data_IF_554248178586
#
_entry.id   IF_554248178586
#
_cell.length_a   1.000
_cell.length_b   1.000
_cell.length_c   1.000
_cell.angle_alpha   90.00
_cell.angle_beta   90.00
_cell.angle_gamma   90.00
#
_symmetry.space_group_name_H-M   'P 1'
#
loop_
_entity.id
_entity.type
_entity.pdbx_description
1 polymer ?
#
# COMPACT_ATOMS: atom_id res chain seq x y z
N UNK A 1 14.35 70.46 -57.01
CA UNK A 1 13.53 69.47 -56.12
C UNK A 1 12.73 68.83 -56.09
N UNK A 2 11.96 69.16 -56.99
CA UNK A 2 10.27 68.12 -57.06
C UNK A 2 10.70 66.26 -57.75
N UNK A 3 12.00 66.27 -58.79
CA UNK A 3 12.67 64.71 -58.77
C UNK A 3 12.80 64.05 -57.35
N UNK A 4 13.68 64.64 -56.52
CA UNK A 4 14.23 63.87 -55.35
C UNK A 4 13.07 63.49 -54.30
N UNK A 5 11.89 64.48 -54.25
CA UNK A 5 11.06 63.89 -53.37
C UNK A 5 9.61 63.06 -53.72
N UNK A 6 9.78 62.71 -54.99
CA UNK A 6 9.16 62.10 -55.88
C UNK A 6 9.87 60.35 -55.61
N UNK A 7 10.84 60.36 -55.61
CA UNK A 7 11.86 59.43 -55.55
C UNK A 7 11.65 58.86 -54.04
N UNK A 8 12.07 60.48 -53.09
CA UNK A 8 11.86 59.62 -51.79
C UNK A 8 10.48 58.75 -51.35
N UNK A 9 9.15 59.88 -51.61
CA UNK A 9 8.35 58.84 -51.78
C UNK A 9 7.67 57.20 -52.13
N UNK A 10 8.60 57.17 -53.48
CA UNK A 10 8.37 55.69 -53.88
C UNK A 10 9.00 55.31 -52.81
N UNK A 11 10.45 55.21 -52.48
CA UNK A 11 11.18 54.55 -51.13
C UNK A 11 10.05 54.36 -50.19
N UNK A 12 9.83 55.48 -49.60
CA UNK A 12 8.47 55.43 -48.39
C UNK A 12 8.03 53.87 -48.72
N UNK A 13 7.02 54.34 -49.73
CA UNK A 13 5.86 53.23 -50.34
C UNK A 13 6.33 51.59 -50.19
N UNK A 14 7.67 51.62 -50.81
CA UNK A 14 8.35 50.61 -50.80
C UNK A 14 8.70 49.61 -49.81
N UNK A 15 9.05 50.54 -48.35
CA UNK A 15 9.45 49.80 -47.37
C UNK A 15 8.34 50.22 -46.57
N UNK A 16 7.44 50.80 -46.57
CA UNK A 16 5.63 50.57 -46.03
C UNK A 16 5.28 48.88 -46.45
N UNK A 17 5.01 48.28 -47.52
CA UNK A 17 4.90 47.19 -48.17
C UNK A 17 5.96 46.26 -47.92
N UNK A 18 7.46 46.27 -47.76
CA UNK A 18 8.25 45.38 -47.00
C UNK A 18 7.96 45.09 -45.26
N UNK A 19 7.21 46.33 -44.56
CA UNK A 19 7.10 46.24 -43.20
C UNK A 19 5.57 45.67 -42.87
N UNK A 20 4.82 45.85 -44.01
CA UNK A 20 3.20 45.18 -43.82
C UNK A 20 3.66 43.39 -43.83
N UNK A 21 4.38 43.51 -44.80
CA UNK A 21 4.83 41.85 -45.26
C UNK A 21 5.45 40.99 -43.88
N UNK A 22 6.62 41.96 -43.16
CA UNK A 22 7.29 41.29 -42.21
C UNK A 22 5.99 41.12 -41.23
N UNK A 23 5.71 42.02 -40.62
CA UNK A 23 4.26 41.98 -39.92
C UNK A 23 3.22 40.74 -39.96
N UNK A 24 3.08 40.45 -41.29
CA UNK A 24 2.38 39.41 -41.83
C UNK A 24 3.33 38.01 -40.62
N UNK A 25 4.39 37.76 -41.51
CA UNK A 25 5.13 36.37 -41.43
C UNK A 25 5.40 36.89 -40.05
N UNK A 26 5.61 37.66 -38.95
CA UNK A 26 6.10 37.75 -37.37
C UNK A 26 4.75 37.02 -36.98
N UNK A 27 3.29 37.93 -37.12
CA UNK A 27 2.01 37.03 -36.63
C UNK A 27 2.11 35.68 -36.81
N UNK A 28 2.13 35.40 -38.05
CA UNK A 28 2.34 33.71 -38.22
C UNK A 28 3.19 33.02 -36.91
N UNK A 29 4.84 33.78 -37.15
CA UNK A 29 5.85 33.20 -36.35
C UNK A 29 5.39 32.68 -34.91
N UNK A 30 4.76 33.97 -34.27
CA UNK A 30 3.98 34.17 -33.02
C UNK A 30 3.25 33.05 -32.81
N UNK A 31 2.01 32.95 -33.83
CA UNK A 31 1.31 31.91 -33.64
C UNK A 31 1.52 30.64 -33.91
N UNK A 32 2.57 29.81 -34.42
CA UNK A 32 3.33 28.86 -34.12
C UNK A 32 4.37 28.73 -33.04
N UNK A 33 5.18 29.38 -32.80
CA UNK A 33 5.68 29.65 -31.29
C UNK A 33 4.80 29.70 -29.84
N UNK A 34 3.34 30.46 -30.05
CA UNK A 34 1.98 29.58 -28.99
C UNK A 34 1.65 28.16 -29.15
N UNK A 35 1.56 27.63 -30.41
CA UNK A 35 1.36 26.10 -30.76
C UNK A 35 1.65 25.34 -30.03
N UNK A 36 3.53 25.57 -30.59
CA UNK A 36 4.63 24.21 -30.02
C UNK A 36 5.00 24.58 -28.38
N UNK A 37 4.99 25.45 -27.90
CA UNK A 37 5.04 25.79 -26.55
C UNK A 37 3.99 25.21 -25.87
N UNK A 38 2.85 24.99 -26.35
CA UNK A 38 1.22 23.68 -25.28
C UNK A 38 1.84 22.99 -25.87
N UNK A 39 1.85 22.17 -26.88
CA UNK A 39 2.16 20.97 -27.28
C UNK A 39 3.91 20.29 -26.68
N UNK A 40 4.82 21.62 -25.99
CA UNK A 40 5.59 20.79 -25.60
C UNK A 40 5.01 20.74 -23.97
N UNK A 41 4.11 21.23 -23.41
CA UNK A 41 3.81 21.18 -22.51
C UNK A 41 2.94 19.64 -22.06
N UNK A 42 2.04 19.84 -23.10
CA UNK A 42 1.52 18.63 -22.99
C UNK A 42 2.01 17.40 -23.11
N UNK A 43 3.07 17.62 -24.13
CA UNK A 43 4.05 16.19 -23.86
C UNK A 43 4.75 16.18 -22.97
N UNK A 44 4.92 16.84 -22.08
CA UNK A 44 5.93 16.89 -21.17
C UNK A 44 4.60 16.54 -19.64
N UNK A 45 3.47 16.89 -19.58
CA UNK A 45 2.50 16.26 -18.84
C UNK A 45 2.51 15.00 -19.09
N UNK A 46 2.36 14.27 -20.13
CA UNK A 46 2.01 13.13 -20.64
C UNK A 46 3.40 12.19 -20.22
N UNK A 47 4.18 12.68 -20.70
CA UNK A 47 5.83 11.39 -20.13
C UNK A 47 5.63 11.38 -18.47
N UNK A 48 5.42 12.89 -17.39
CA UNK A 48 5.01 12.45 -16.39
C UNK A 48 4.25 11.67 -16.06
N UNK A 49 3.26 11.71 -16.75
CA UNK A 49 1.83 10.68 -15.97
C UNK A 49 2.19 8.96 -16.85
N UNK A 50 3.05 9.01 -17.87
CA UNK A 50 3.46 7.57 -18.35
C UNK A 50 4.43 6.92 -17.22
N UNK A 51 5.73 8.02 -16.55
CA UNK A 51 6.56 7.30 -15.64
C UNK A 51 5.88 7.06 -14.65
N UNK A 52 4.44 7.61 -14.23
CA UNK A 52 4.53 7.98 -12.90
C UNK A 52 3.31 6.83 -12.79
N UNK A 53 2.64 6.00 -14.10
CA UNK A 53 2.18 4.94 -13.76
C UNK A 53 3.00 3.85 -13.79
N UNK A 54 4.18 3.88 -14.93
CA UNK A 54 4.87 2.82 -14.85
C UNK A 54 5.67 2.80 -13.33
N UNK A 55 5.78 3.74 -12.30
CA UNK A 55 6.24 3.37 -11.34
C UNK A 55 5.00 2.96 -10.26
N UNK A 56 3.56 3.25 -10.04
CA UNK A 56 2.39 2.81 -9.52
C UNK A 56 2.41 1.11 -9.97
N UNK A 57 2.39 0.81 -11.64
CA UNK A 57 2.43 -0.87 -11.26
C UNK A 57 3.69 -1.07 -10.89
N UNK A 58 4.80 -1.31 -10.66
CA UNK A 58 5.92 -1.53 -9.65
C UNK A 58 5.98 -1.16 -8.18
N UNK A 59 5.16 -0.27 -7.72
CA UNK A 59 4.76 -0.72 -6.54
C UNK A 59 3.46 -1.34 -6.00
N UNK A 60 2.78 -1.55 -7.14
CA UNK A 60 1.69 -2.58 -6.63
C UNK A 60 2.05 -4.09 -6.66
N UNK A 61 3.12 -4.62 -7.07
CA UNK A 61 4.26 -5.63 -7.19
C UNK A 61 4.25 -5.81 -5.49
N UNK A 62 4.68 -4.89 -4.99
CA UNK A 62 5.48 -4.87 -3.12
C UNK A 62 4.07 -4.58 -2.57
N UNK A 63 3.77 -3.44 -2.63
CA UNK A 63 2.82 -2.89 -1.67
C UNK A 63 1.10 -2.95 -2.12
N UNK A 64 0.28 -2.98 -0.66
CA UNK A 64 -1.15 -3.29 -1.14
C UNK A 64 -1.61 -1.25 -1.69
N UNK A 65 -2.55 -1.38 -2.11
CA UNK A 65 -3.61 0.06 -2.63
C UNK A 65 -3.46 0.93 -1.59
N UNK A 66 -4.22 0.43 -0.04
CA UNK A 66 -3.96 1.16 1.04
C UNK A 66 -2.69 1.97 1.22
N UNK A 67 -1.56 0.85 1.33
CA UNK A 67 -0.09 1.06 1.88
C UNK A 67 0.44 2.40 0.63
N UNK A 68 0.36 2.50 -0.54
CA UNK A 68 0.25 2.90 -1.59
C UNK A 68 -0.66 4.11 -1.33
N UNK A 69 -1.89 3.99 -0.93
CA UNK A 69 -2.64 5.97 -0.30
C UNK A 69 -1.68 5.97 0.63
N UNK A 70 -1.34 5.49 1.86
CA UNK A 70 -0.35 5.72 2.63
C UNK A 70 0.57 6.50 2.68
N UNK A 71 1.28 5.96 1.67
CA UNK A 71 2.46 6.74 1.16
C UNK A 71 2.58 7.94 0.24
N UNK A 72 1.24 8.16 -0.33
CA UNK A 72 0.93 9.18 -1.62
C UNK A 72 0.69 10.70 -0.70
N UNK A 73 -0.20 10.17 0.42
CA UNK A 73 -0.99 11.66 1.41
C UNK A 73 -0.41 10.96 2.59
N UNK A 74 0.49 10.93 3.09
CA UNK A 74 1.64 11.01 4.38
C UNK A 74 0.86 11.25 5.60
N UNK A 75 -0.47 10.46 5.19
CA UNK A 75 -1.57 10.39 6.47
C UNK A 75 -1.75 9.06 6.68
N UNK A 76 -2.55 8.67 8.02
CA UNK A 76 -2.64 7.24 8.62
C UNK A 76 -3.59 6.67 7.93
N UNK A 77 -3.54 5.40 7.72
CA UNK A 77 -4.30 4.35 6.54
C UNK A 77 -5.98 5.23 8.05
N UNK A 78 -6.82 5.44 7.45
CA UNK A 78 -8.14 5.75 8.20
C UNK A 78 -8.45 3.95 8.43
N UNK A 79 -8.16 2.50 7.28
CA UNK A 79 -8.84 1.24 7.47
C UNK A 79 -7.86 0.82 6.61
N UNK A 80 -7.30 -0.47 7.17
CA UNK A 80 -6.60 -1.27 6.63
C UNK A 80 -7.64 -2.10 5.49
N UNK A 81 -7.10 -3.07 4.64
CA UNK A 81 -7.52 -4.23 4.13
C UNK A 81 -7.38 -5.38 4.62
N UNK A 82 -7.86 -6.17 4.56
CA UNK A 82 -7.75 -7.77 5.06
C UNK A 82 -6.29 -8.50 4.00
N UNK A 83 -6.23 -7.96 2.83
CA UNK A 83 -5.08 -8.41 2.75
C UNK A 83 -3.59 -7.66 3.03
N UNK A 84 -3.92 -6.55 3.66
CA UNK A 84 -2.64 -5.87 3.96
C UNK A 84 -2.47 -6.05 5.54
N UNK A 85 -3.49 -6.56 6.55
CA UNK A 85 -3.67 -7.09 7.60
C UNK A 85 -3.18 -8.53 7.42
N UNK A 86 -3.20 -9.37 6.89
CA UNK A 86 -2.49 -10.27 5.92
C UNK A 86 -0.97 -10.87 5.92
N UNK A 87 -0.87 -9.71 5.00
CA UNK A 87 0.47 -9.81 4.96
C UNK A 87 1.10 -8.95 6.74
N UNK A 88 0.64 -7.87 7.14
CA UNK A 88 1.44 -7.34 8.01
C UNK A 88 1.55 -8.71 9.23
N UNK A 89 0.35 -9.59 9.79
CA UNK A 89 0.62 -10.41 10.34
C UNK A 89 1.72 -11.37 10.16
N UNK A 90 1.96 -12.25 8.90
CA UNK A 90 2.95 -12.64 7.92
C UNK A 90 3.92 -12.42 8.74
N UNK A 91 4.27 -11.19 8.13
CA UNK A 91 5.47 -10.43 8.71
C UNK A 91 5.80 -10.60 9.92
N UNK A 92 4.63 -10.04 10.79
CA UNK A 92 5.10 -10.11 12.38
C UNK A 92 5.74 -11.25 13.18
N UNK A 93 5.01 -11.93 12.16
CA UNK A 93 5.49 -13.30 12.98
C UNK A 93 6.72 -13.78 12.29
N UNK A 94 7.21 -13.40 11.14
CA UNK A 94 7.95 -13.90 10.42
C UNK A 94 9.45 -13.33 10.88
N UNK A 95 9.60 -11.95 11.58
CA UNK A 95 10.53 -11.12 11.93
C UNK A 95 10.44 -11.03 13.72
N UNK A 96 9.43 -10.86 14.60
CA UNK A 96 9.28 -10.84 15.50
C UNK A 96 8.26 -9.44 15.81
N UNK A 97 7.86 -8.90 16.94
CA UNK A 97 7.39 -7.78 17.40
C UNK A 97 9.01 -6.69 16.86
N UNK A 98 9.76 -6.76 17.59
CA UNK A 98 11.24 -5.51 17.43
C UNK A 98 11.43 -5.64 16.07
N UNK A 99 11.73 -6.97 15.15
CA UNK A 99 11.44 -6.57 13.99
C UNK A 99 10.50 -5.84 13.04
N UNK A 100 9.20 -6.06 13.25
CA UNK A 100 8.15 -5.67 12.92
C UNK A 100 8.17 -4.02 13.05
N UNK A 101 8.88 -3.45 14.42
CA UNK A 101 8.76 -2.30 14.85
C UNK A 101 9.61 -1.37 14.32
N UNK A 102 10.92 -2.04 14.00
CA UNK A 102 12.28 -1.65 13.49
C UNK A 102 11.21 -1.04 11.94
N UNK A 103 10.78 -1.79 11.21
CA UNK A 103 10.39 -1.41 9.77
C UNK A 103 9.50 -0.39 9.81
N UNK A 104 8.97 -0.12 10.54
CA UNK A 104 7.38 1.24 11.27
C UNK A 104 8.24 2.11 11.76
N UNK A 105 9.47 1.95 12.24
CA UNK A 105 10.47 3.22 12.97
C UNK A 105 10.75 3.98 10.90
N UNK A 106 11.33 2.55 10.10
CA UNK A 106 11.70 3.15 9.29
C UNK A 106 11.17 3.76 7.94
N UNK A 107 9.75 3.94 8.46
CA UNK A 107 8.53 4.66 7.78
C UNK A 107 7.64 3.57 6.62
N UNK A 108 8.24 2.29 6.46
CA UNK A 108 7.40 1.43 6.51
C UNK A 108 5.46 1.18 6.47
N UNK A 109 4.84 1.64 5.28
CA UNK A 109 3.72 1.68 5.63
C UNK A 109 2.94 0.12 6.11
N UNK A 110 2.90 0.21 7.77
CA UNK A 110 2.61 -0.90 8.02
C UNK A 110 1.44 -0.56 9.19
N UNK A 111 0.04 -1.24 9.66
CA UNK A 111 -0.52 -1.40 10.72
C UNK A 111 -0.05 -1.11 11.86
N UNK A 112 -0.31 -0.27 13.10
CA UNK A 112 -0.04 -0.59 14.61
C UNK A 112 -0.32 -1.83 14.73
N UNK A 113 0.81 -2.08 16.08
CA UNK A 113 0.64 -3.22 16.66
C UNK A 113 -0.53 -3.69 17.40
N UNK A 114 -1.53 -2.72 18.04
CA UNK A 114 -2.96 -2.91 18.49
C UNK A 114 -3.54 -2.99 17.32
N UNK A 115 -3.30 -2.39 16.12
CA UNK A 115 -4.49 -2.52 14.56
C UNK A 115 -4.46 -4.63 14.78
N UNK A 116 -2.50 -4.73 14.74
CA UNK A 116 -2.99 -6.21 14.43
C UNK A 116 -3.61 -7.25 15.69
N UNK A 117 -3.64 -6.99 17.16
CA UNK A 117 -3.75 -7.55 17.36
C UNK A 117 -5.50 -7.59 18.16
N UNK A 118 -6.35 -6.33 17.84
CA UNK A 118 -7.49 -6.00 17.38
C UNK A 118 -7.99 -7.08 16.12
N UNK A 119 -7.26 -7.75 15.54
CA UNK A 119 -7.67 -8.36 14.24
C UNK A 119 -7.46 -9.48 14.01
N UNK A 120 -7.01 -9.96 15.74
CA UNK A 120 -7.22 -11.37 15.86
C UNK A 120 -7.97 -11.83 17.22
N UNK A 121 -8.06 -10.59 17.53
CA UNK A 121 -9.15 -10.72 19.25
C UNK A 121 -9.69 -11.33 19.59
N UNK A 122 -10.48 -11.51 17.99
CA UNK A 122 -12.06 -12.13 18.19
C UNK A 122 -11.64 -13.76 18.19
N UNK A 123 -10.69 -14.29 17.55
CA UNK A 123 -9.97 -15.53 17.26
C UNK A 123 -9.64 -16.15 18.97
N UNK A 124 -10.49 -16.55 19.69
CA UNK A 124 -10.72 -16.99 21.26
C UNK A 124 -10.21 -18.76 21.03
N UNK A 125 -9.16 -18.98 22.07
CA UNK A 125 -8.79 -20.14 21.93
C UNK A 125 -9.07 -20.99 23.54
N UNK A 126 -10.02 -21.62 23.60
CA UNK A 126 -10.58 -22.05 24.65
C UNK A 126 -9.47 -23.38 25.39
N UNK A 127 -10.21 -24.23 26.49
CA UNK A 127 -9.62 -25.07 26.77
C UNK A 127 -10.41 -26.35 26.06
N UNK A 128 -9.77 -27.45 25.74
CA UNK A 128 -10.81 -28.62 24.88
C UNK A 128 -10.83 -28.06 23.20
N UNK A 129 -11.66 -28.95 22.68
CA UNK A 129 -11.79 -28.99 20.80
C UNK A 129 -11.79 -27.26 20.71
N UNK A 130 -11.43 -26.91 19.71
CA UNK A 130 -11.46 -26.14 18.84
C UNK A 130 -12.28 -26.11 17.66
N UNK A 131 -13.71 -25.81 17.35
CA UNK A 131 -14.57 -26.40 16.74
C UNK A 131 -14.15 -25.52 15.53
N UNK A 132 -13.29 -24.69 15.71
CA UNK A 132 -13.16 -23.16 14.67
C UNK A 132 -11.92 -24.09 13.89
N UNK A 133 -11.17 -24.54 14.44
CA UNK A 133 -9.73 -25.39 13.89
C UNK A 133 -10.13 -26.31 13.05
N UNK A 134 -11.34 -27.02 13.48
CA UNK A 134 -11.83 -28.31 12.30
C UNK A 134 -12.18 -27.41 10.73
N UNK A 135 -13.26 -26.57 11.64
CA UNK A 135 -13.81 -25.87 10.28
C UNK A 135 -12.57 -25.14 9.58
N UNK A 136 -11.58 -24.49 9.70
CA UNK A 136 -10.44 -24.31 8.76
C UNK A 136 -9.96 -25.39 8.51
N UNK A 137 -9.55 -26.79 8.92
CA UNK A 137 -9.12 -27.83 8.56
C UNK A 137 -10.32 -28.45 7.39
N UNK A 138 -11.32 -28.66 7.45
CA UNK A 138 -12.20 -28.56 6.63
C UNK A 138 -12.03 -28.28 5.34
N UNK A 139 -11.69 -26.43 5.64
CA UNK A 139 -11.40 -25.92 4.14
C UNK A 139 -10.45 -26.74 3.46
N UNK A 140 -9.45 -26.69 4.63
CA UNK A 140 -7.43 -26.91 3.66
C UNK A 140 -7.82 -28.55 2.92
N UNK A 141 -8.65 -29.69 3.55
CA UNK A 141 -8.83 -30.76 3.12
C UNK A 141 -9.65 -30.87 1.91
N UNK A 142 -10.98 -29.77 1.54
CA UNK A 142 -11.54 -30.40 1.21
C UNK A 142 -10.82 -30.95 -0.65
N UNK A 143 -9.72 -29.89 -0.89
CA UNK A 143 -8.96 -30.75 -2.32
C UNK A 143 -8.10 -32.21 -2.11
N UNK A 144 -8.18 -32.41 -0.93
CA UNK A 144 -7.20 -33.48 -0.64
C UNK A 144 -8.13 -35.27 -1.26
N UNK A 145 -6.95 -35.62 -1.31
CA UNK A 145 -7.59 -37.30 -1.90
C UNK A 145 -7.91 -38.55 -0.21
N UNK A 146 -8.60 -39.44 -0.26
CA UNK A 146 -8.75 -39.94 0.39
C UNK A 146 -7.39 -40.35 1.41
N UNK A 147 -6.15 -41.09 1.12
CA UNK A 147 -5.07 -41.40 1.13
C UNK A 147 -4.33 -40.33 2.03
N UNK A 148 -4.50 -39.02 0.97
CA UNK A 148 -3.98 -37.87 2.06
C UNK A 148 -4.37 -37.07 3.08
N UNK A 149 -6.08 -37.99 3.49
CA UNK A 149 -6.95 -37.26 4.54
C UNK A 149 -6.19 -38.59 5.65
N UNK A 150 -5.31 -39.82 5.37
CA UNK A 150 -5.16 -40.78 6.77
C UNK A 150 -3.96 -39.48 7.44
N UNK A 151 -3.90 -39.45 8.58
CA UNK A 151 -3.56 -38.74 9.77
C UNK A 151 -3.56 -39.64 10.91
N UNK A 152 -2.23 -39.69 11.41
CA UNK A 152 -2.12 -40.43 12.87
C UNK A 152 -2.29 -38.58 14.21
N UNK A 153 -3.03 -39.03 15.00
CA UNK A 153 -2.87 -37.86 16.23
C UNK A 153 -2.00 -38.53 17.46
N UNK A 154 -1.05 -37.91 17.38
CA UNK A 154 0.07 -38.16 18.67
C UNK A 154 0.01 -36.98 19.34
N UNK A 155 -0.07 -36.89 20.77
CA UNK A 155 -0.06 -35.93 21.83
C UNK A 155 1.01 -36.67 22.81
N UNK A 156 1.74 -35.32 23.67
CA UNK A 156 2.74 -35.38 25.03
C UNK A 156 2.03 -34.13 25.93
N UNK A 157 2.43 -34.38 26.96
CA UNK A 157 2.58 -33.15 28.19
C UNK A 157 3.53 -32.83 28.30
N UNK A 158 3.11 -31.19 28.16
CA UNK A 158 4.31 -29.77 28.36
C UNK A 158 4.07 -29.70 29.83
N UNK A 159 5.10 -30.11 30.94
CA UNK A 159 5.65 -29.00 32.02
C UNK A 159 5.67 -27.44 31.51
N UNK A 160 4.70 -26.73 32.65
CA UNK A 160 4.79 -25.01 32.45
C UNK A 160 4.57 -24.73 34.00
N UNK A 161 5.20 -23.17 33.70
CA UNK A 161 5.23 -22.77 35.26
C UNK A 161 3.85 -22.89 35.74
N UNK A 162 3.63 -22.74 36.88
CA UNK A 162 2.58 -22.46 37.73
C UNK A 162 1.87 -21.05 37.95
N UNK A 163 0.80 -20.78 37.48
CA UNK A 163 0.28 -19.24 37.84
C UNK A 163 -1.06 -19.24 37.62
N UNK A 164 -1.60 -18.73 38.66
CA UNK A 164 -3.26 -18.23 38.22
C UNK A 164 -3.44 -16.45 37.47
N UNK A 165 -3.70 -16.31 36.84
CA UNK A 165 -3.80 -15.09 35.79
C UNK A 165 -4.96 -14.33 35.72
N UNK A 166 -5.17 -13.80 35.85
CA UNK A 166 -6.33 -13.06 35.16
C UNK A 166 -6.56 -12.37 33.53
N UNK A 167 -7.44 -13.49 33.19
CA UNK A 167 -7.41 -12.45 31.94
C UNK A 167 -9.02 -11.71 31.06
N UNK A 168 -8.27 -10.33 30.91
CA UNK A 168 -9.25 -9.05 31.09
C UNK A 168 -10.00 -9.43 29.77
N UNK A 169 -9.92 -9.95 29.11
CA UNK A 169 -10.63 -10.59 27.22
C UNK A 169 -11.58 -11.59 27.46
N UNK A 170 -11.29 -12.42 28.55
CA UNK A 170 -12.48 -13.36 28.54
C UNK A 170 -13.36 -13.14 30.28
N UNK A 171 -12.76 -12.22 30.96
CA UNK A 171 -13.01 -11.73 32.49
C UNK A 171 -13.14 -13.16 33.44
N UNK A 172 -12.10 -13.99 33.45
CA UNK A 172 -11.56 -15.24 34.20
C UNK A 172 -10.55 -15.37 34.45
N UNK A 173 -10.22 -16.47 35.26
CA UNK A 173 -9.08 -16.46 36.27
C UNK A 173 -8.95 -17.89 35.19
N UNK A 174 -7.48 -17.60 34.45
CA UNK A 174 -7.13 -19.16 33.91
C UNK A 174 -5.23 -19.18 34.78
N UNK A 175 -5.19 -20.72 34.55
CA UNK A 175 -4.07 -21.43 35.67
C UNK A 175 -4.15 -22.93 35.95
N UNK A 176 -5.59 -22.85 36.25
CA UNK A 176 -6.04 -24.01 37.04
C UNK A 176 -5.70 -25.43 35.88
N UNK A 177 -5.22 -26.51 36.92
CA UNK A 177 -5.19 -27.23 36.25
C UNK A 177 -6.36 -27.86 35.41
N UNK A 178 -6.48 -28.14 33.93
CA UNK A 178 -7.43 -28.28 33.20
C UNK A 178 -7.98 -30.06 32.66
N UNK A 179 -6.56 -31.04 33.65
CA UNK A 179 -6.47 -32.01 33.23
C UNK A 179 -7.15 -33.01 34.49
N UNK A 180 -8.14 -34.08 34.43
CA UNK A 180 -9.03 -34.85 35.15
C UNK A 180 -7.53 -35.72 35.77
N UNK A 181 -7.96 -35.98 37.34
CA UNK A 181 -6.66 -36.27 38.05
C UNK A 181 -5.41 -35.78 38.61
N UNK A 182 -5.16 -34.70 37.90
CA UNK A 182 -3.82 -34.34 38.02
C UNK A 182 -4.64 -32.66 39.25
N UNK A 183 -3.80 -33.20 40.35
CA UNK A 183 -3.69 -32.00 41.25
C UNK A 183 -3.02 -30.63 41.45
N UNK A 184 -2.51 -29.38 41.69
CA UNK A 184 -2.37 -28.58 41.81
C UNK A 184 -1.16 -29.21 42.52
N UNK A 185 0.11 -29.06 42.03
CA UNK A 185 1.44 -29.34 42.89
C UNK A 185 1.36 -28.76 44.90
N UNK A 186 1.44 -29.56 45.88
CA UNK A 186 1.16 -29.27 46.81
C UNK A 186 2.34 -28.23 46.91
N UNK A 187 2.03 -27.06 47.20
CA UNK A 187 2.94 -25.76 48.23
C UNK A 187 4.09 -26.45 49.23
#
# INVERSE_FOLDING_TARGET
MSRTIKKQNQIICEQSRIIKKQNVRLRKFKKCLLTVRHDLKLKKKQKEQSNYTALLSKLQEIFTDDQIAVLKNNKRAKKWSNKSIMKALQLRFSCGITGYEELRRQKFPLPGLRTLRRKIENFKFESGISDDIFNFLKLKVSNWNEIDKECCLVYDEISISSGKFFDNSSQSYIGDVTLPEHTEPTQ
#
